data_IF_553202161828
#
_entry.id   IF_553202161828
#
_cell.length_a   1.000
_cell.length_b   1.000
_cell.length_c   1.000
_cell.angle_alpha   90.00
_cell.angle_beta   90.00
_cell.angle_gamma   90.00
#
_symmetry.space_group_name_H-M   'P 1'
#
loop_
_entity.id
_entity.type
_entity.pdbx_description
1 polymer ?
#
# COMPACT_ATOMS: atom_id res chain seq x y z
N UNK A 1 -5.55 10.85 -23.52
CA UNK A 1 -4.94 9.62 -22.47
C UNK A 1 -3.23 9.48 -22.90
N UNK A 2 -3.06 8.71 -24.31
CA UNK A 2 -1.71 8.49 -24.46
C UNK A 2 -0.83 9.53 -24.02
N UNK A 3 -0.78 10.86 -23.68
CA UNK A 3 0.10 11.99 -24.16
C UNK A 3 0.41 11.92 -22.88
N UNK A 4 -0.61 11.45 -21.37
CA UNK A 4 -0.45 11.85 -19.80
C UNK A 4 0.61 10.44 -19.52
N UNK A 5 0.53 9.21 -20.16
CA UNK A 5 1.32 8.52 -20.39
C UNK A 5 2.97 8.80 -20.81
N UNK A 6 3.01 9.24 -22.04
CA UNK A 6 4.22 9.99 -22.16
C UNK A 6 5.14 10.83 -21.74
N UNK A 7 4.35 11.75 -21.37
CA UNK A 7 4.65 12.66 -20.00
C UNK A 7 5.59 11.91 -18.77
N UNK A 8 5.17 11.07 -18.28
CA UNK A 8 5.31 10.21 -17.20
C UNK A 8 6.22 9.88 -17.48
N UNK A 9 6.59 9.20 -18.58
CA UNK A 9 7.21 8.31 -19.00
C UNK A 9 8.49 8.80 -18.83
N UNK A 10 8.88 10.36 -19.87
CA UNK A 10 9.60 11.03 -19.41
C UNK A 10 10.43 11.80 -18.32
N UNK A 11 9.80 11.90 -17.22
CA UNK A 11 9.44 12.43 -15.70
C UNK A 11 10.56 11.38 -15.34
N UNK A 12 9.73 10.00 -15.51
CA UNK A 12 10.46 8.79 -15.11
C UNK A 12 11.91 9.00 -14.92
N UNK A 13 12.24 8.92 -16.15
CA UNK A 13 13.69 8.83 -16.84
C UNK A 13 14.43 9.90 -16.48
N UNK A 14 13.83 11.20 -16.46
CA UNK A 14 14.90 12.51 -15.96
C UNK A 14 15.26 12.40 -14.03
N UNK A 15 14.12 11.45 -13.69
CA UNK A 15 14.26 11.79 -12.08
C UNK A 15 15.16 10.54 -11.83
N UNK A 16 15.50 9.65 -13.08
CA UNK A 16 16.42 8.14 -12.49
C UNK A 16 18.00 8.77 -12.74
N UNK A 17 17.97 9.86 -13.39
CA UNK A 17 19.26 10.31 -13.87
C UNK A 17 19.86 11.58 -12.91
N UNK A 18 18.81 12.47 -11.92
CA UNK A 18 19.30 13.38 -11.34
C UNK A 18 19.37 13.00 -10.09
N UNK A 19 19.43 11.58 -9.60
CA UNK A 19 19.55 10.74 -8.25
C UNK A 19 20.66 10.52 -8.04
N UNK A 20 21.94 10.57 -9.01
CA UNK A 20 23.57 10.31 -8.99
C UNK A 20 24.13 11.51 -8.60
N UNK A 21 24.24 11.65 -7.42
CA UNK A 21 24.52 10.94 -5.89
C UNK A 21 25.14 12.03 -5.11
N UNK A 22 25.13 11.80 -3.82
CA UNK A 22 25.96 12.73 -2.58
C UNK A 22 25.44 14.21 -2.42
N UNK A 23 25.37 14.99 -3.69
CA UNK A 23 25.54 16.30 -3.15
C UNK A 23 23.80 16.90 -2.98
N UNK A 24 23.00 15.65 -3.42
CA UNK A 24 21.76 15.97 -3.22
C UNK A 24 20.73 15.65 -2.46
N UNK A 25 21.11 14.88 -1.03
CA UNK A 25 20.42 14.40 0.19
C UNK A 25 20.16 15.92 0.84
N UNK A 26 21.25 16.95 0.72
CA UNK A 26 20.47 18.30 1.51
C UNK A 26 19.47 18.57 0.47
N UNK A 27 19.23 18.86 -0.81
CA UNK A 27 18.52 19.55 -1.89
C UNK A 27 17.07 18.33 -1.80
N UNK A 28 17.86 17.57 -1.65
CA UNK A 28 16.66 15.82 -1.55
C UNK A 28 15.47 16.17 -0.94
N UNK A 29 16.13 16.80 0.75
CA UNK A 29 14.79 17.01 2.07
C UNK A 29 14.47 18.26 1.84
N UNK A 30 14.63 19.73 1.14
CA UNK A 30 14.14 20.77 0.72
C UNK A 30 13.10 20.15 -0.48
N UNK A 31 13.68 19.25 -1.29
CA UNK A 31 12.59 18.89 -2.71
C UNK A 31 11.63 17.82 -2.26
N UNK A 32 11.73 17.28 -1.38
CA UNK A 32 11.03 16.80 -0.38
C UNK A 32 9.62 17.40 0.16
N UNK A 33 10.10 18.18 1.40
CA UNK A 33 9.54 19.10 2.09
C UNK A 33 8.59 20.33 0.84
N UNK A 34 8.88 20.54 -0.36
CA UNK A 34 8.57 21.29 -1.35
C UNK A 34 7.70 20.27 -2.24
N UNK A 35 7.68 18.99 -2.37
CA UNK A 35 7.01 18.08 -2.93
C UNK A 35 5.41 18.02 -1.39
N UNK A 36 5.77 18.05 -0.40
CA UNK A 36 4.75 17.75 0.60
C UNK A 36 3.93 19.01 0.44
N UNK A 37 4.56 19.95 0.64
CA UNK A 37 3.88 21.18 0.70
C UNK A 37 2.91 21.36 -0.66
N UNK A 38 3.62 20.97 -1.88
CA UNK A 38 2.43 20.87 -3.05
C UNK A 38 1.86 19.96 -2.83
N UNK A 39 1.80 19.03 -2.56
CA UNK A 39 0.97 18.10 -1.75
C UNK A 39 -0.38 18.41 -1.36
N UNK A 40 -0.03 19.12 -0.10
CA UNK A 40 -0.98 19.76 0.64
C UNK A 40 -1.48 20.69 0.09
N UNK A 41 -0.75 21.45 -0.76
CA UNK A 41 -1.71 22.68 -1.21
C UNK A 41 -2.49 21.92 -2.54
N UNK A 42 -2.40 20.95 -3.28
CA UNK A 42 -3.42 20.52 -4.17
C UNK A 42 -4.52 19.43 -3.79
N UNK A 43 -4.25 19.34 -2.18
CA UNK A 43 -4.91 18.35 -1.45
C UNK A 43 -5.72 19.43 -0.77
N UNK A 44 -5.69 20.71 -0.32
CA UNK A 44 -6.39 21.48 0.39
C UNK A 44 -7.12 22.57 -0.96
N UNK A 45 -6.57 22.83 -2.24
CA UNK A 45 -7.30 23.05 -3.54
C UNK A 45 -8.36 22.19 -4.06
N UNK A 46 -8.25 20.56 -4.35
CA UNK A 46 -9.17 20.19 -4.40
C UNK A 46 -10.45 19.71 -3.50
N UNK A 47 -10.24 19.74 -2.16
CA UNK A 47 -10.71 19.86 -1.18
C UNK A 47 -12.34 21.56 -1.12
N UNK A 48 -11.41 22.49 -1.39
CA UNK A 48 -12.01 23.71 -1.22
C UNK A 48 -13.25 24.01 -2.80
N UNK A 49 -12.27 23.47 -3.60
CA UNK A 49 -13.12 23.01 -4.78
C UNK A 49 -14.34 22.63 -5.44
N UNK A 50 -14.61 21.60 -4.10
CA UNK A 50 -16.70 21.35 -4.07
C UNK A 50 -17.18 21.98 -3.55
N UNK A 51 -16.62 23.04 -2.33
CA UNK A 51 -17.65 23.88 -1.20
C UNK A 51 -17.10 25.20 -1.96
N UNK A 52 -18.30 26.12 -2.11
CA UNK A 52 -18.40 27.53 -2.46
C UNK A 52 -17.86 28.21 -0.32
N UNK A 53 -16.39 27.74 -0.56
CA UNK A 53 -15.81 28.88 0.86
C UNK A 53 -14.94 30.37 0.09
N UNK A 54 -15.86 31.18 0.28
CA UNK A 54 -15.13 32.50 0.86
C UNK A 54 -14.30 33.03 1.40
N UNK A 55 -13.16 32.98 0.12
CA UNK A 55 -11.46 33.43 0.97
C UNK A 55 -11.29 34.10 1.44
N UNK A 56 -12.31 35.56 1.22
CA UNK A 56 -11.90 36.89 1.06
C UNK A 56 -12.36 37.49 2.82
N UNK A 57 -12.76 36.82 3.33
CA UNK A 57 -13.02 37.14 4.72
C UNK A 57 -12.74 36.54 5.83
N UNK A 58 -12.72 36.96 6.88
CA UNK A 58 -12.12 36.17 8.20
C UNK A 58 -12.61 34.85 8.67
N UNK A 59 -13.62 35.20 8.39
CA UNK A 59 -15.00 33.75 8.51
C UNK A 59 -15.05 33.14 7.46
N UNK A 60 -14.48 33.23 6.50
CA UNK A 60 -14.18 31.99 5.56
C UNK A 60 -13.12 31.47 5.52
N UNK A 61 -12.43 32.34 5.98
CA UNK A 61 -10.77 31.40 5.92
C UNK A 61 -10.84 30.23 6.99
N UNK A 62 -11.61 30.46 8.35
CA UNK A 62 -12.15 29.97 9.40
C UNK A 62 -13.03 28.60 8.85
N UNK A 63 -13.56 28.93 8.17
CA UNK A 63 -14.65 28.12 7.86
C UNK A 63 -13.86 27.03 6.42
N UNK A 64 -13.06 27.77 5.78
CA UNK A 64 -11.99 26.72 5.48
C UNK A 64 -11.25 25.79 5.94
N UNK A 65 -11.04 26.13 6.93
CA UNK A 65 -10.05 25.30 8.21
C UNK A 65 -10.83 24.33 8.35
N UNK A 66 -11.71 24.55 9.04
CA UNK A 66 -12.71 23.62 9.71
C UNK A 66 -13.21 22.33 9.02
N UNK A 67 -13.29 22.72 7.26
CA UNK A 67 -13.97 21.91 6.33
C UNK A 67 -12.42 20.86 6.21
N UNK A 68 -11.71 21.72 6.09
CA UNK A 68 -10.12 20.62 5.69
C UNK A 68 -9.63 19.87 6.55
N UNK A 69 -9.94 20.10 7.83
CA UNK A 69 -9.48 19.69 8.92
C UNK A 69 -10.46 18.14 9.29
N UNK A 70 -12.01 18.47 9.48
CA UNK A 70 -13.13 17.52 8.70
C UNK A 70 -12.69 16.65 8.00
N UNK A 71 -12.48 16.87 6.55
CA UNK A 71 -11.83 16.03 5.36
C UNK A 71 -10.98 15.01 6.01
N UNK A 72 -9.07 15.86 6.41
CA UNK A 72 -8.63 15.22 6.74
C UNK A 72 -8.89 13.94 8.04
N UNK A 73 -9.59 14.43 8.95
CA UNK A 73 -10.17 13.13 9.97
C UNK A 73 -10.84 12.20 9.38
N UNK A 74 -11.65 12.24 8.52
CA UNK A 74 -12.69 11.48 7.67
C UNK A 74 -11.51 10.49 6.92
N UNK A 75 -10.52 11.15 6.24
CA UNK A 75 -9.70 10.44 5.66
C UNK A 75 -8.75 9.73 6.36
N UNK A 76 -8.34 10.10 7.59
CA UNK A 76 -7.68 9.46 8.30
C UNK A 76 -8.27 8.22 9.00
N UNK A 77 -9.65 8.40 8.97
CA UNK A 77 -10.14 6.78 9.72
C UNK A 77 -10.68 5.97 8.39
N UNK A 78 -10.56 6.51 7.21
CA UNK A 78 -10.27 5.72 6.20
C UNK A 78 -9.41 4.83 5.89
N UNK A 79 -8.37 5.62 6.10
CA UNK A 79 -6.98 5.32 5.68
C UNK A 79 -6.82 3.56 6.88
N UNK A 80 -6.96 4.27 8.07
CA UNK A 80 -6.74 3.53 9.21
C UNK A 80 -7.97 2.04 8.84
N UNK A 81 -9.13 2.05 8.07
CA UNK A 81 -9.41 0.96 8.03
C UNK A 81 -9.32 0.24 7.21
N UNK A 82 -8.78 0.82 5.96
CA UNK A 82 -8.17 -0.03 4.71
C UNK A 82 -6.84 -0.33 5.52
N UNK A 83 -6.17 0.19 6.39
CA UNK A 83 -4.57 -0.84 6.73
C UNK A 83 -4.81 -1.67 7.59
N UNK A 84 -6.02 -1.66 8.57
CA UNK A 84 -6.59 -3.17 9.67
C UNK A 84 -7.06 -3.86 8.11
N UNK A 85 -7.74 -3.54 7.85
CA UNK A 85 -8.37 -5.00 6.61
C UNK A 85 -7.29 -5.19 5.70
N UNK A 86 -6.35 -4.78 5.39
CA UNK A 86 -5.25 -5.40 4.43
C UNK A 86 -4.55 -5.95 5.05
N UNK A 87 -4.06 -6.22 6.74
CA UNK A 87 -2.81 -6.21 7.28
C UNK A 87 -4.11 -7.97 8.05
N UNK A 88 -5.10 -7.77 8.07
CA UNK A 88 -6.52 -8.86 8.17
C UNK A 88 -6.73 -9.84 7.23
N UNK A 89 -6.25 -9.39 6.02
CA UNK A 89 -6.24 -9.98 4.61
C UNK A 89 -4.95 -10.55 4.30
N UNK A 90 -3.84 -10.08 4.67
CA UNK A 90 -2.41 -10.30 4.42
C UNK A 90 -2.62 -11.82 5.68
N UNK A 91 -3.00 -11.17 6.84
CA UNK A 91 -3.05 -12.31 8.45
C UNK A 91 -3.55 -13.69 7.54
N UNK A 92 -4.93 -13.25 7.16
CA UNK A 92 -5.67 -14.46 6.91
C UNK A 92 -5.20 -15.60 5.22
N UNK A 93 -4.24 -14.43 4.45
CA UNK A 93 -3.61 -15.78 3.37
C UNK A 93 -2.52 -15.93 4.34
N UNK A 94 -1.72 -15.64 4.63
CA UNK A 94 -0.66 -16.42 5.98
C UNK A 94 -1.12 -17.57 6.78
N UNK A 95 -2.22 -17.31 7.02
CA UNK A 95 -2.92 -18.42 8.27
C UNK A 95 -3.53 -19.55 7.37
N UNK A 96 -4.22 -19.37 6.62
CA UNK A 96 -4.61 -20.38 5.22
C UNK A 96 -3.44 -21.59 4.87
N UNK A 97 -2.17 -20.53 4.16
CA UNK A 97 -1.34 -21.64 3.56
C UNK A 97 -0.48 -21.91 4.64
N UNK A 98 -0.49 -21.74 6.32
CA UNK A 98 -0.11 -22.43 7.72
C UNK A 98 -0.89 -23.64 8.04
N UNK A 99 -2.34 -23.72 7.64
CA UNK A 99 -3.70 -24.52 7.78
C UNK A 99 -3.73 -25.40 6.66
N UNK A 100 -3.02 -25.24 5.97
CA UNK A 100 -3.22 -26.16 4.45
C UNK A 100 -1.77 -27.35 5.03
N UNK A 101 -1.18 -27.16 5.32
CA UNK A 101 -0.33 -27.91 5.87
C UNK A 101 -0.24 -28.63 7.62
N UNK A 102 -1.47 -28.16 8.32
CA UNK A 102 -1.43 -28.30 10.05
C UNK A 102 -2.15 -29.46 9.62
N UNK A 103 -2.81 -29.97 8.41
CA UNK A 103 -3.84 -31.05 8.64
C UNK A 103 -3.11 -31.86 7.15
N UNK A 104 -1.84 -32.36 6.74
CA UNK A 104 -1.43 -33.21 5.93
C UNK A 104 -1.38 -34.41 6.93
N UNK A 105 -2.47 -35.69 6.62
CA UNK A 105 -2.43 -36.97 7.64
C UNK A 105 -0.60 -36.96 7.92
N UNK A 106 -0.27 -37.35 9.97
CA UNK A 106 0.86 -37.41 10.24
C UNK A 106 1.09 -38.73 9.26
N UNK A 107 2.24 -38.75 8.37
CA UNK A 107 2.76 -40.15 7.62
C UNK A 107 3.31 -41.14 8.63
N UNK A 108 1.87 -42.27 9.21
CA UNK A 108 1.92 -42.97 9.78
C UNK A 108 3.06 -43.99 8.71
N UNK A 109 4.20 -44.16 9.05
CA UNK A 109 4.59 -45.69 8.62
C UNK A 109 5.54 -45.94 7.27
N UNK A 110 6.82 -46.48 7.27
CA UNK A 110 7.20 -46.68 6.23
C UNK A 110 7.40 -47.75 5.59
N UNK A 111 7.09 -47.91 4.26
CA UNK A 111 6.67 -48.63 3.10
C UNK A 111 7.62 -49.44 3.55
N UNK A 112 7.92 -51.09 4.28
CA UNK A 112 8.48 -51.70 4.43
C UNK A 112 8.73 -52.75 3.33
N UNK A 113 9.41 -52.55 2.41
CA UNK A 113 9.99 -53.68 1.15
C UNK A 113 9.20 -55.04 1.85
N UNK A 114 10.26 -55.47 2.78
CA UNK A 114 10.32 -56.73 3.46
C UNK A 114 8.85 -57.27 3.43
N UNK A 115 7.90 -56.49 3.95
CA UNK A 115 6.42 -56.67 4.24
C UNK A 115 5.46 -57.11 3.33
N UNK A 116 6.19 -56.02 1.97
CA UNK A 116 5.41 -56.06 0.67
C UNK A 116 5.75 -57.57 -0.27
N UNK A 117 6.83 -57.88 0.06
CA UNK A 117 7.34 -58.92 -0.81
C UNK A 117 7.27 -60.21 -0.08
N UNK A 118 6.99 -60.19 1.29
CA UNK A 118 6.92 -61.56 2.31
C UNK A 118 5.18 -61.79 1.76
N UNK A 119 4.31 -60.80 1.64
CA UNK A 119 2.76 -61.00 1.32
C UNK A 119 2.72 -61.49 -0.10
N UNK A 120 3.27 -61.05 -1.10
CA UNK A 120 3.37 -61.03 -2.81
C UNK A 120 3.80 -63.00 -3.08
N UNK A 121 4.87 -62.93 -1.76
CA UNK A 121 5.22 -64.52 -2.19
C UNK A 121 4.08 -65.82 -1.58
N UNK A 122 3.61 -65.46 -0.60
CA UNK A 122 2.51 -65.77 0.12
C UNK A 122 1.13 -66.03 -0.32
N UNK A 123 0.87 -65.64 -1.48
CA UNK A 123 -0.16 -65.26 -2.54
C UNK A 123 -0.01 -66.06 -4.06
N UNK A 124 0.91 -66.64 -4.39
CA UNK A 124 1.44 -67.46 -5.49
C UNK A 124 1.56 -68.86 -4.91
#
# INVERSE_FOLDING_TARGET
MITIWIILFFIAVAGLLFFKFEHHLRLFKWSLMAVVVILIFLSMSSVLSKETVDLTSPRGVMNAIYLYVGWLGETTVDLWDIGKESISLAGNAIRVNNDEKADLPEYKEPFSLPDWIGNKLRRD
#
